data_IF_789339286853
#
_entry.id   IF_789339286853
#
_cell.length_a   1.000
_cell.length_b   1.000
_cell.length_c   1.000
_cell.angle_alpha   90.00
_cell.angle_beta   90.00
_cell.angle_gamma   90.00
#
_symmetry.space_group_name_H-M   'P 1'
#
loop_
_entity.id
_entity.type
_entity.pdbx_description
1 polymer ?
#
# COMPACT_ATOMS: atom_id res chain seq x y z
N UNK A 1 -27.98 -39.64 21.09
CA UNK A 1 -26.35 -39.56 21.41
C UNK A 1 -26.43 -39.61 19.13
N UNK A 2 -26.56 -38.14 19.05
CA UNK A 2 -26.53 -37.94 17.32
C UNK A 2 -25.29 -36.81 17.29
N UNK A 3 -25.11 -37.36 16.36
CA UNK A 3 -23.45 -36.66 16.32
C UNK A 3 -23.71 -35.38 14.95
N UNK A 4 -24.07 -34.59 15.29
CA UNK A 4 -24.29 -33.39 14.51
C UNK A 4 -23.00 -33.31 14.07
N UNK A 5 -22.52 -33.09 12.97
CA UNK A 5 -21.35 -33.01 12.21
C UNK A 5 -21.34 -31.25 11.83
N UNK A 6 -20.48 -31.04 12.70
CA UNK A 6 -20.00 -29.54 12.57
C UNK A 6 -19.43 -29.41 10.90
N UNK A 7 -20.42 -28.46 10.29
CA UNK A 7 -20.05 -28.29 8.81
C UNK A 7 -18.99 -26.99 9.01
N UNK A 8 -17.86 -26.84 8.71
CA UNK A 8 -16.87 -25.61 8.85
C UNK A 8 -17.88 -24.15 8.35
N UNK A 9 -18.02 -23.70 8.87
CA UNK A 9 -18.88 -22.26 8.92
C UNK A 9 -17.73 -21.67 7.67
N UNK A 10 -18.63 -20.96 6.54
CA UNK A 10 -17.71 -20.14 5.49
C UNK A 10 -17.26 -19.03 6.18
N UNK A 11 -15.87 -18.52 6.45
CA UNK A 11 -15.34 -17.08 7.22
C UNK A 11 -16.48 -16.33 6.72
N UNK A 12 -16.70 -15.66 8.29
CA UNK A 12 -17.84 -14.82 8.08
C UNK A 12 -17.36 -13.63 6.94
N UNK A 13 -17.88 -12.79 6.42
CA UNK A 13 -17.39 -11.54 5.21
C UNK A 13 -16.78 -10.35 6.43
N UNK A 14 -16.61 -10.16 7.86
CA UNK A 14 -15.75 -9.69 8.45
C UNK A 14 -14.38 -10.10 8.53
N UNK A 15 -13.85 -11.21 8.25
CA UNK A 15 -12.83 -12.05 8.37
C UNK A 15 -12.28 -11.85 7.12
N UNK A 16 -12.81 -11.44 5.63
CA UNK A 16 -12.11 -10.80 4.80
C UNK A 16 -12.07 -9.70 4.53
N UNK A 17 -11.83 -8.64 5.66
CA UNK A 17 -11.59 -7.26 5.42
C UNK A 17 -10.58 -6.88 5.58
N UNK A 18 -10.06 -6.27 4.13
CA UNK A 18 -8.74 -5.81 4.30
C UNK A 18 -8.11 -5.46 5.53
N UNK A 19 -6.98 -5.53 5.54
CA UNK A 19 -5.56 -4.49 7.00
C UNK A 19 -5.44 -3.76 5.93
N UNK A 20 -5.17 -2.50 6.96
CA UNK A 20 -4.41 -1.21 6.68
C UNK A 20 -3.07 -1.48 7.44
N UNK A 21 -2.42 -1.08 6.35
CA UNK A 21 -0.43 -0.36 7.15
C UNK A 21 0.45 0.61 6.47
N UNK A 22 0.90 1.32 7.50
CA UNK A 22 1.62 1.77 7.17
C UNK A 22 2.96 1.82 7.15
N UNK A 23 4.64 2.06 6.41
CA UNK A 23 5.59 1.46 6.39
C UNK A 23 6.42 3.14 5.75
N UNK A 24 7.71 3.49 6.40
CA UNK A 24 8.58 4.10 5.78
C UNK A 24 8.75 5.25 6.64
N UNK A 25 9.23 6.75 6.36
CA UNK A 25 9.75 7.92 7.20
C UNK A 25 8.48 8.68 7.36
N UNK A 26 8.32 9.62 8.38
CA UNK A 26 7.36 10.42 9.02
C UNK A 26 8.16 11.32 9.26
N UNK A 27 7.76 12.82 9.29
CA UNK A 27 8.33 14.00 9.68
C UNK A 27 8.45 13.65 10.95
N UNK A 28 7.27 13.79 11.91
CA UNK A 28 6.53 12.98 13.14
C UNK A 28 7.90 12.44 14.04
N UNK A 29 8.68 11.70 13.42
CA UNK A 29 9.53 10.72 13.98
C UNK A 29 11.27 10.71 13.09
N UNK A 30 11.76 10.30 14.40
CA UNK A 30 13.38 10.22 13.85
C UNK A 30 13.85 9.01 13.13
N UNK A 31 13.10 7.58 12.95
CA UNK A 31 13.78 6.67 12.34
C UNK A 31 12.60 6.01 11.44
N UNK A 32 12.37 4.81 10.82
CA UNK A 32 11.70 4.49 10.40
C UNK A 32 10.50 3.96 10.96
N UNK A 33 9.51 3.90 10.80
CA UNK A 33 8.07 3.12 11.08
C UNK A 33 7.35 2.34 10.48
N UNK A 34 6.62 1.11 11.39
CA UNK A 34 5.99 0.21 10.58
C UNK A 34 4.56 0.05 11.35
N UNK A 35 3.32 -0.01 11.17
CA UNK A 35 2.29 -0.79 11.77
C UNK A 35 1.50 -1.44 10.77
N UNK A 36 0.47 -2.34 11.34
CA UNK A 36 -0.68 -3.27 10.48
C UNK A 36 -0.03 -3.93 9.22
N UNK A 37 1.58 -4.37 9.31
CA UNK A 37 2.08 -5.10 8.06
C UNK A 37 2.42 -6.43 8.93
N UNK A 38 2.02 -7.71 7.88
CA UNK A 38 2.83 -8.52 8.20
C UNK A 38 4.46 -8.66 7.88
N UNK A 39 5.27 -9.03 8.94
CA UNK A 39 6.89 -9.06 8.94
C UNK A 39 7.54 -9.08 7.28
N UNK A 40 6.84 -10.56 6.60
CA UNK A 40 7.26 -11.06 5.54
C UNK A 40 7.17 -9.73 4.30
N UNK A 41 5.59 -9.72 4.53
CA UNK A 41 5.38 -8.74 3.06
C UNK A 41 6.62 -7.47 3.47
N UNK A 42 6.52 -6.68 4.57
CA UNK A 42 7.22 -5.36 4.92
C UNK A 42 8.90 -5.39 4.36
N UNK A 43 9.34 -6.24 5.09
CA UNK A 43 10.87 -6.80 4.56
C UNK A 43 10.82 -6.75 2.86
N UNK A 44 10.08 -7.16 1.62
CA UNK A 44 10.16 -7.10 0.54
C UNK A 44 9.74 -6.10 0.25
N UNK A 45 8.93 -5.19 0.49
CA UNK A 45 8.06 -3.87 0.67
C UNK A 45 9.45 -2.84 1.06
N UNK A 46 10.18 -2.83 2.19
CA UNK A 46 11.11 -2.17 2.09
C UNK A 46 12.16 -2.59 1.29
N UNK A 47 12.88 -3.69 0.76
CA UNK A 47 13.57 -4.00 -0.40
C UNK A 47 13.19 -3.40 -1.71
N UNK A 48 12.16 -3.23 -2.11
CA UNK A 48 11.85 -2.44 -3.31
C UNK A 48 11.46 -0.96 -3.25
N UNK A 49 11.23 -0.52 -2.18
CA UNK A 49 11.61 0.76 -2.02
C UNK A 49 12.52 1.38 -2.19
N UNK A 50 13.43 0.90 -1.69
CA UNK A 50 14.92 0.51 -1.19
C UNK A 50 15.64 1.24 -2.34
N UNK A 51 15.13 -0.23 -3.22
CA UNK A 51 16.18 -0.05 -4.66
C UNK A 51 15.69 0.84 -5.59
N UNK A 52 14.16 0.76 -5.76
CA UNK A 52 13.47 1.12 -7.18
C UNK A 52 12.55 2.76 -6.49
N UNK A 53 12.26 3.27 -5.45
CA UNK A 53 11.81 3.83 -5.16
C UNK A 53 12.71 5.63 -4.29
N UNK A 54 13.46 4.77 -3.50
CA UNK A 54 14.24 6.26 -2.54
C UNK A 54 15.73 6.79 -3.40
N UNK A 55 16.31 5.82 -4.28
CA UNK A 55 17.10 6.29 -5.31
C UNK A 55 16.55 7.75 -5.90
N UNK A 56 15.18 7.65 -6.58
CA UNK A 56 14.58 8.10 -7.81
C UNK A 56 14.08 9.65 -6.75
N UNK A 57 13.85 10.03 -5.26
CA UNK A 57 13.81 10.71 -4.44
C UNK A 57 14.98 11.63 -4.23
N UNK A 58 15.98 10.82 -3.88
CA UNK A 58 17.50 11.13 -3.96
C UNK A 58 17.80 12.10 -4.85
N UNK A 59 17.60 11.55 -6.21
CA UNK A 59 17.81 12.75 -7.87
C UNK A 59 16.70 13.46 -7.89
N UNK A 60 15.94 13.86 -7.15
CA UNK A 60 15.13 15.03 -7.84
C UNK A 60 13.51 14.92 -8.04
N UNK A 61 13.11 13.53 -8.54
CA UNK A 61 12.12 12.89 -9.10
C UNK A 61 11.03 13.75 -8.57
N UNK A 62 9.82 14.41 -9.18
CA UNK A 62 8.78 14.96 -8.90
C UNK A 62 7.69 14.23 -8.42
N UNK A 63 7.01 13.67 -7.41
CA UNK A 63 6.13 12.62 -7.10
C UNK A 63 4.97 13.46 -8.15
N UNK A 64 4.23 12.84 -8.03
CA UNK A 64 2.74 13.49 -8.94
C UNK A 64 2.03 13.95 -7.57
N UNK A 65 1.03 14.69 -7.72
CA UNK A 65 -0.45 15.20 -6.81
C UNK A 65 -1.38 14.00 -6.08
N UNK A 66 -1.14 13.26 -5.47
CA UNK A 66 -2.16 12.00 -5.02
C UNK A 66 -0.85 10.86 -5.10
N UNK A 67 0.30 11.13 -5.31
CA UNK A 67 1.21 9.84 -4.75
C UNK A 67 1.51 9.12 -5.65
N UNK A 68 2.21 8.31 -5.75
CA UNK A 68 2.32 6.82 -6.68
C UNK A 68 1.09 5.75 -6.12
N UNK A 69 0.59 5.56 -6.67
CA UNK A 69 -0.25 4.37 -6.30
C UNK A 69 -0.26 2.91 -7.33
N UNK A 70 -0.12 2.09 -6.32
CA UNK A 70 -0.14 0.72 -6.72
C UNK A 70 -1.07 -0.38 -6.41
N UNK A 71 -0.76 -2.08 -7.36
CA UNK A 71 -1.23 -2.95 -6.55
C UNK A 71 -0.25 -4.29 -6.78
N UNK A 72 0.25 -4.62 -5.97
CA UNK A 72 1.20 -6.09 -6.07
C UNK A 72 0.42 -7.24 -6.08
N UNK A 73 0.21 -7.88 -6.34
CA UNK A 73 -0.47 -9.53 -6.16
C UNK A 73 0.44 -10.42 -5.67
N UNK A 74 -0.19 -10.81 -4.59
CA UNK A 74 1.29 -12.33 -4.02
C UNK A 74 0.41 -13.25 -3.82
N UNK A 75 1.13 -14.54 -3.58
CA UNK A 75 0.39 -15.56 -2.69
C UNK A 75 -1.23 -15.54 -2.84
N UNK A 76 -2.07 -15.04 -3.97
CA UNK A 76 -3.45 -14.74 -3.87
C UNK A 76 -4.01 -13.61 -2.68
N UNK A 77 -3.16 -12.79 -2.44
CA UNK A 77 -3.47 -11.99 -1.59
C UNK A 77 -3.05 -10.26 -2.64
N UNK A 78 -3.59 -9.04 -2.20
CA UNK A 78 -3.16 -8.00 -2.95
C UNK A 78 -2.78 -7.25 -2.29
N UNK A 79 -1.54 -6.50 -2.11
CA UNK A 79 -1.14 -5.12 -1.56
C UNK A 79 -1.52 -4.31 -2.46
N UNK A 80 -1.75 -3.04 -2.14
CA UNK A 80 -2.63 -1.80 -2.64
C UNK A 80 -2.20 -0.36 -1.88
N UNK A 81 -2.55 0.24 -2.74
CA UNK A 81 -2.28 1.85 -1.73
C UNK A 81 -1.71 2.71 -2.94
N UNK A 82 -0.35 3.41 -1.95
CA UNK A 82 -0.10 4.89 -2.46
C UNK A 82 1.30 5.02 -1.66
N UNK A 83 1.97 5.59 -2.47
CA UNK A 83 3.28 5.97 -2.20
C UNK A 83 3.94 7.72 -2.08
N UNK A 84 4.22 8.16 -0.94
CA UNK A 84 4.39 9.29 -0.78
C UNK A 84 5.98 9.86 -0.67
N UNK A 85 6.11 11.05 -0.98
CA UNK A 85 7.41 11.36 -1.10
C UNK A 85 7.36 12.17 0.71
N UNK A 86 8.98 11.72 1.67
CA UNK A 86 8.76 11.93 2.87
C UNK A 86 10.22 11.90 3.56
N UNK A 87 10.17 12.31 4.74
CA UNK A 87 11.37 12.76 5.31
C UNK A 87 11.71 12.16 6.96
N UNK A 88 12.32 12.64 7.48
CA UNK A 88 11.99 11.89 8.64
C UNK A 88 12.63 13.39 9.38
N UNK A 89 12.54 13.41 10.85
CA UNK A 89 12.71 14.90 11.40
C UNK A 89 14.16 15.25 11.21
N UNK A 90 15.09 14.30 10.71
CA UNK A 90 16.74 14.18 10.68
C UNK A 90 16.40 14.78 9.11
N UNK A 91 15.61 15.38 8.50
CA UNK A 91 15.55 15.49 6.84
C UNK A 91 16.39 14.32 6.13
N UNK A 92 16.55 13.02 6.64
CA UNK A 92 16.97 12.02 5.52
C UNK A 92 15.65 11.62 5.14
N UNK A 93 16.08 11.43 4.15
CA UNK A 93 14.71 11.27 2.69
C UNK A 93 14.73 9.80 2.21
N UNK A 94 12.45 9.08 2.65
CA UNK A 94 12.88 8.13 2.27
C UNK A 94 11.35 8.14 2.50
N UNK A 95 10.86 7.11 1.64
CA UNK A 95 9.18 7.37 0.79
C UNK A 95 8.49 6.54 2.17
N UNK A 96 7.32 7.36 1.95
CA UNK A 96 5.92 6.82 2.94
C UNK A 96 5.32 6.23 2.37
N UNK A 97 4.86 4.94 2.40
CA UNK A 97 3.66 3.92 1.96
C UNK A 97 2.14 4.12 2.81
N UNK A 98 1.41 4.20 2.28
CA UNK A 98 -0.02 3.88 3.22
C UNK A 98 -0.82 2.89 2.29
N UNK A 99 -0.91 1.61 3.20
CA UNK A 99 -1.42 0.17 2.55
C UNK A 99 -2.60 -0.48 3.05
N UNK A 100 -3.45 -1.67 1.70
CA UNK A 100 -4.07 -1.91 1.88
C UNK A 100 -3.50 -3.63 1.29
N UNK A 101 -4.05 -4.31 2.35
CA UNK A 101 -3.65 -5.78 2.28
C UNK A 101 -5.13 -6.73 1.97
N UNK A 102 -5.40 -6.98 1.31
CA UNK A 102 -6.96 -7.79 0.61
C UNK A 102 -6.32 -9.19 0.87
N UNK A 103 -7.94 -9.95 1.25
CA UNK A 103 -7.48 -11.64 0.69
C UNK A 103 -8.59 -11.65 -0.85
N UNK A 104 -8.19 -11.30 -1.95
CA UNK A 104 -8.51 -11.28 -3.37
C UNK A 104 -7.89 -9.75 -3.71
N UNK A 105 -8.58 -10.09 -5.03
CA UNK A 105 -8.80 -8.76 -5.68
C UNK A 105 -9.11 -7.49 -5.42
N UNK A 106 -8.64 -6.59 -5.57
CA UNK A 106 -9.34 -5.57 -5.51
C UNK A 106 -8.86 -4.51 -7.33
N UNK A 107 -10.17 -3.63 -7.54
CA UNK A 107 -10.04 -3.23 -9.40
C UNK A 107 -9.72 -1.52 -8.65
N UNK A 108 -8.87 -0.93 -9.46
CA UNK A 108 -8.43 0.32 -9.12
C UNK A 108 -9.39 1.76 -8.72
N UNK A 109 -10.64 0.87 -9.47
CA UNK A 109 -11.99 2.22 -8.95
C UNK A 109 -11.78 1.94 -7.34
N UNK A 110 -11.79 0.52 -7.47
CA UNK A 110 -11.59 0.23 -5.68
C UNK A 110 -11.02 0.91 -4.68
N UNK A 111 -9.96 0.26 -5.53
CA UNK A 111 -8.20 1.62 -4.77
C UNK A 111 -8.29 2.95 -4.28
N UNK A 112 -8.44 3.80 -6.14
CA UNK A 112 -8.21 5.13 -5.58
C UNK A 112 -9.16 5.54 -4.82
N UNK A 113 -10.24 5.17 -4.40
CA UNK A 113 -11.10 6.08 -3.15
C UNK A 113 -10.70 6.21 -1.73
N UNK A 114 -9.82 4.65 -1.89
CA UNK A 114 -9.26 4.82 -0.26
C UNK A 114 -7.79 5.22 -0.02
N UNK A 115 -7.25 4.97 -1.31
CA UNK A 115 -6.26 6.09 -1.01
C UNK A 115 -6.13 7.71 -1.14
N UNK A 116 -7.77 8.01 -1.71
CA UNK A 116 -8.10 9.59 -1.90
C UNK A 116 -8.58 9.44 0.00
N UNK A 117 -9.31 8.78 0.58
CA UNK A 117 -9.23 9.13 1.71
C UNK A 117 -8.07 9.02 2.63
N UNK A 118 -7.21 8.16 2.57
CA UNK A 118 -5.91 7.75 3.34
C UNK A 118 -5.34 9.01 3.24
N UNK A 119 -4.98 9.77 2.15
CA UNK A 119 -4.15 11.18 2.01
C UNK A 119 -5.04 12.14 2.60
N UNK A 120 -6.67 12.22 2.55
CA UNK A 120 -7.20 13.34 3.31
C UNK A 120 -6.92 13.17 4.82
N UNK A 121 -6.34 11.93 5.52
CA UNK A 121 -5.49 12.01 7.01
C UNK A 121 -4.91 12.96 7.28
N UNK A 122 -3.63 13.51 6.25
CA UNK A 122 -2.91 14.23 6.81
C UNK A 122 -1.38 13.68 7.15
N UNK A 123 -0.99 12.56 6.80
CA UNK A 123 -0.14 11.36 6.98
C UNK A 123 0.84 12.59 7.76
N UNK A 124 1.04 13.41 7.28
CA UNK A 124 2.72 14.13 7.43
C UNK A 124 2.68 14.99 8.70
N UNK A 125 1.25 15.47 9.70
CA UNK A 125 1.03 15.41 10.39
C UNK A 125 1.07 14.37 12.05
N UNK A 126 0.30 13.17 11.55
CA UNK A 126 -0.04 12.60 12.83
C UNK A 126 1.43 11.83 12.96
N UNK A 127 1.04 11.25 14.67
CA UNK A 127 1.77 10.04 14.88
C UNK A 127 1.84 8.89 14.16
N UNK A 128 2.87 8.20 14.58
CA UNK A 128 2.80 6.75 13.87
C UNK A 128 1.38 5.55 13.58
N UNK A 129 1.23 5.81 14.94
CA UNK A 129 -0.09 4.99 15.99
C UNK A 129 -1.22 5.54 15.75
N UNK A 130 -1.71 6.91 15.41
CA UNK A 130 -2.60 7.89 14.73
C UNK A 130 -3.14 7.71 13.86
N UNK A 131 -2.39 7.53 12.80
CA UNK A 131 -1.86 7.46 11.34
C UNK A 131 -2.63 5.64 11.36
N UNK A 132 -1.77 5.02 11.85
CA UNK A 132 -2.46 3.41 11.94
C UNK A 132 -3.57 3.37 12.15
N UNK A 133 -4.01 4.06 13.35
CA UNK A 133 -5.35 4.08 13.61
C UNK A 133 -6.48 4.39 12.69
N UNK A 134 -5.99 5.64 12.22
CA UNK A 134 -7.25 6.50 11.63
C UNK A 134 -7.61 5.50 9.82
N UNK A 135 -6.24 4.90 9.69
CA UNK A 135 -5.91 4.50 8.27
C UNK A 135 -7.49 2.64 8.28
N UNK A 136 -7.01 2.58 9.59
CA UNK A 136 -7.59 0.83 9.67
C UNK A 136 -9.07 0.80 9.99
N UNK A 137 -9.54 2.78 10.80
CA UNK A 137 -10.99 2.78 10.70
C UNK A 137 -11.65 3.45 9.33
N UNK A 138 -10.78 3.83 8.39
CA UNK A 138 -11.41 3.66 6.81
C UNK A 138 -12.25 2.79 6.56
N UNK A 139 -13.26 3.29 5.58
CA UNK A 139 -14.18 2.11 4.76
C UNK A 139 -13.30 1.52 3.70
N UNK A 140 -12.60 0.08 3.87
CA UNK A 140 -12.19 -0.68 2.70
C UNK A 140 -13.12 -0.96 2.20
N UNK A 141 -13.03 -1.26 0.69
CA UNK A 141 -13.19 -2.03 -0.09
C UNK A 141 -13.35 -3.46 -0.26
N UNK A 142 -14.47 -4.08 -0.18
CA UNK A 142 -14.07 -5.60 -0.37
C UNK A 142 -13.36 -6.03 -1.12
N UNK A 143 -12.65 -7.30 -0.89
CA UNK A 143 -12.19 -7.95 -2.39
C UNK A 143 -12.78 -8.74 -2.81
N UNK A 144 -12.77 -9.52 -4.12
CA UNK A 144 -12.96 -9.86 -4.97
C UNK A 144 -13.24 -11.54 -4.19
N UNK A 145 -13.96 -12.68 -4.78
CA UNK A 145 -13.67 -13.58 -4.56
C UNK A 145 -12.44 -14.47 -4.96
N UNK A 146 -12.51 -13.89 -6.02
CA UNK A 146 -10.77 -15.02 -6.63
C UNK A 146 -9.63 -14.21 -5.86
N UNK A 147 -8.44 -15.03 -6.56
CA UNK A 147 -7.20 -14.84 -5.36
C UNK A 147 -6.94 -14.07 -6.65
N UNK A 148 -6.03 -13.15 -6.06
CA UNK A 148 -4.88 -12.13 -6.80
C UNK A 148 -4.02 -12.63 -7.67
N UNK A 149 -3.61 -11.98 -8.72
CA UNK A 149 -2.92 -12.85 -9.68
C UNK A 149 -2.84 -12.20 -10.56
N UNK A 150 -1.32 -11.76 -11.16
CA UNK A 150 -0.65 -10.96 -12.28
C UNK A 150 0.39 -10.31 -12.21
N UNK A 151 0.71 -9.42 -13.03
CA UNK A 151 1.53 -8.22 -12.92
C UNK A 151 1.27 -6.70 -11.33
N UNK A 152 2.66 -6.56 -11.49
CA UNK A 152 2.50 -5.24 -10.33
C UNK A 152 1.65 -3.89 -11.39
N UNK A 153 0.37 -3.25 -10.75
CA UNK A 153 0.30 -2.24 -11.33
C UNK A 153 0.86 -0.99 -11.06
N UNK A 154 1.25 -0.12 -11.64
CA UNK A 154 1.79 1.51 -10.97
C UNK A 154 0.73 2.45 -12.17
N UNK A 155 0.30 3.47 -11.39
CA UNK A 155 -0.58 4.67 -11.39
C UNK A 155 -0.30 5.84 -11.02
N UNK A 156 -1.08 7.08 -11.30
CA UNK A 156 -1.23 8.42 -10.79
C UNK A 156 -2.51 8.03 -10.88
N UNK A 157 -3.00 9.27 -9.83
CA UNK A 157 -4.39 9.67 -9.60
C UNK A 157 -5.24 10.62 -11.27
N UNK A 158 -6.42 9.72 -11.18
CA UNK A 158 -6.50 9.64 -12.92
C UNK A 158 -6.17 9.61 -13.96
N UNK A 159 -4.68 9.02 -13.81
CA UNK A 159 -3.97 8.74 -15.08
C UNK A 159 -3.80 6.86 -15.53
N UNK A 160 -3.62 6.65 -16.31
CA UNK A 160 -3.54 4.99 -16.59
C UNK A 160 -2.50 4.15 -16.12
N UNK A 161 -3.02 3.09 -15.71
CA UNK A 161 -2.34 1.87 -15.19
C UNK A 161 -1.11 1.18 -16.26
N UNK A 162 0.16 1.30 -15.40
CA UNK A 162 1.47 0.35 -16.52
C UNK A 162 1.64 -0.57 -15.55
N UNK A 163 1.20 -1.96 -16.40
CA UNK A 163 1.96 -3.13 -15.86
C UNK A 163 3.17 -3.54 -15.95
N UNK A 164 3.59 -3.78 -14.62
CA UNK A 164 5.50 -3.95 -14.58
C UNK A 164 5.57 -5.27 -13.93
N UNK A 165 6.83 -5.96 -13.51
CA UNK A 165 7.49 -7.03 -13.03
C UNK A 165 7.76 -5.86 -12.03
N UNK A 166 7.84 -6.27 -10.66
CA UNK A 166 8.26 -5.53 -9.74
C UNK A 166 9.40 -5.70 -9.28
N UNK A 167 10.55 -7.00 -9.85
CA UNK A 167 11.71 -7.06 -9.55
C UNK A 167 12.27 -6.06 -11.27
N UNK A 168 11.86 -5.66 -11.80
CA UNK A 168 12.16 -4.44 -13.15
C UNK A 168 11.22 -3.41 -13.23
N UNK A 169 10.94 -2.17 -12.28
CA UNK A 169 9.70 -1.88 -12.02
C UNK A 169 10.37 -0.52 -13.16
N UNK A 170 11.48 -0.49 -13.43
CA UNK A 170 11.91 1.40 -13.45
C UNK A 170 11.89 2.16 -15.12
N UNK A 171 10.85 1.32 -15.84
CA UNK A 171 10.77 2.01 -17.32
C UNK A 171 9.16 2.83 -16.56
N UNK A 172 8.42 1.79 -15.95
CA UNK A 172 7.40 2.12 -15.59
C UNK A 172 7.11 3.61 -14.75
N UNK A 173 8.26 3.53 -13.46
CA UNK A 173 8.56 4.79 -12.80
C UNK A 173 9.12 5.64 -13.28
N UNK A 174 10.38 5.75 -14.17
CA UNK A 174 10.90 6.99 -15.14
C UNK A 174 9.28 7.68 -16.30
N UNK A 175 8.73 6.78 -16.67
CA UNK A 175 7.40 7.72 -17.19
C UNK A 175 6.42 8.21 -16.01
N UNK A 176 6.05 7.36 -14.67
CA UNK A 176 5.16 8.51 -13.92
C UNK A 176 6.00 9.49 -12.76
N UNK A 177 6.95 9.21 -12.60
CA UNK A 177 7.75 10.04 -11.50
C UNK A 177 8.45 10.82 -12.80
N UNK A 178 9.04 11.24 -13.67
CA UNK A 178 10.14 12.03 -14.07
C UNK A 178 9.57 12.63 -15.26
N UNK A 179 8.19 12.99 -15.25
CA UNK A 179 7.04 13.70 -16.09
C UNK A 179 7.36 15.24 -16.24
#
# INVERSE_FOLDING_TARGET
MSDEVLTPQKPGDDDRRPVAGVFGKMPTTGDFVWRGLPDAFRKHWDFWLTRHIAPLGRAGAVFPQGGLRFSLPSGGRLAAGVVLPSRDSAERHFPLSLLLIADGTLSRDEIDPWCDAALALGPDSLSPDDLWTALDALAAPMPGGEPASGAMLLWTRGGPAIATNPADPGDALRRLLLT
#
